data_IF_993121251325
#
_entry.id   IF_993121251325
#
_cell.length_a   1.000
_cell.length_b   1.000
_cell.length_c   1.000
_cell.angle_alpha   90.00
_cell.angle_beta   90.00
_cell.angle_gamma   90.00
#
_symmetry.space_group_name_H-M   'P 1'
#
loop_
_entity.id
_entity.type
_entity.pdbx_description
1 polymer ?
#
# COMPACT_ATOMS: atom_id res chain seq x y z
N UNK A 1 -29.28 32.76 -2.53
CA UNK A 1 -29.07 31.73 -1.71
C UNK A 1 -27.01 31.58 -2.29
N UNK A 2 -26.45 32.21 -1.60
CA UNK A 2 -25.21 31.78 -1.49
C UNK A 2 -24.65 30.34 -1.47
N UNK A 3 -24.18 29.74 -2.46
CA UNK A 3 -23.18 28.49 -2.22
C UNK A 3 -21.74 28.80 -1.36
N UNK A 4 -21.60 28.96 0.12
CA UNK A 4 -21.00 28.88 0.85
C UNK A 4 -19.82 27.36 0.50
N UNK A 5 -18.82 28.01 0.07
CA UNK A 5 -18.07 27.12 -0.37
C UNK A 5 -17.43 25.97 1.09
N UNK A 6 -18.02 24.93 1.19
CA UNK A 6 -17.96 23.70 2.39
C UNK A 6 -16.09 23.24 1.90
N UNK A 7 -15.97 24.08 3.21
CA UNK A 7 -14.66 24.28 3.47
C UNK A 7 -14.14 22.40 3.51
N UNK A 8 -13.21 22.58 1.89
CA UNK A 8 -13.41 20.95 1.59
C UNK A 8 -11.23 21.46 2.19
N UNK A 9 -11.13 21.34 3.34
CA UNK A 9 -10.03 21.37 3.52
C UNK A 9 -10.03 20.68 4.99
N UNK A 10 -9.49 19.41 5.13
CA UNK A 10 -8.93 18.50 6.26
C UNK A 10 -9.30 19.13 7.66
N UNK A 11 -9.49 19.05 8.77
CA UNK A 11 -9.23 19.87 10.17
C UNK A 11 -8.48 18.34 10.62
N UNK A 12 -7.28 19.03 11.73
CA UNK A 12 -6.40 18.16 12.06
C UNK A 12 -6.34 16.90 12.54
N UNK A 13 -7.60 16.23 12.87
CA UNK A 13 -7.73 15.24 13.22
C UNK A 13 -8.25 14.23 11.99
N UNK A 14 -8.65 14.73 10.94
CA UNK A 14 -8.61 14.29 9.54
C UNK A 14 -7.44 13.83 9.48
N UNK A 15 -6.10 14.64 9.30
CA UNK A 15 -4.81 14.84 8.71
C UNK A 15 -4.48 13.40 9.38
N UNK A 16 -4.39 13.94 10.72
CA UNK A 16 -3.84 12.70 11.79
C UNK A 16 -3.99 11.43 11.29
N UNK A 17 -5.55 10.99 11.43
CA UNK A 17 -6.12 9.72 10.93
C UNK A 17 -5.54 9.35 9.22
N UNK A 18 -5.01 9.92 8.42
CA UNK A 18 -4.30 10.11 7.30
C UNK A 18 -3.52 9.90 7.31
N UNK A 19 -2.49 10.32 8.35
CA UNK A 19 -0.97 10.08 8.52
C UNK A 19 -0.93 8.50 9.07
N UNK A 20 -1.93 8.06 10.12
CA UNK A 20 -2.07 6.84 10.66
C UNK A 20 -1.97 5.74 9.41
N UNK A 21 -2.93 6.36 8.67
CA UNK A 21 -3.30 5.53 7.15
C UNK A 21 -2.00 5.14 6.69
N UNK A 22 -1.54 6.04 5.95
CA UNK A 22 0.05 6.16 5.29
C UNK A 22 0.84 5.19 6.04
N UNK A 23 1.23 5.38 7.00
CA UNK A 23 1.88 4.46 7.96
C UNK A 23 1.44 2.78 8.07
N UNK A 24 -0.32 2.80 8.32
CA UNK A 24 -0.42 1.59 8.27
C UNK A 24 -0.05 0.95 6.31
N UNK A 25 -0.19 1.63 5.68
CA UNK A 25 0.22 1.31 4.44
C UNK A 25 1.61 0.62 4.37
N UNK A 26 2.54 1.24 4.88
CA UNK A 26 3.99 1.72 4.50
C UNK A 26 4.47 -0.04 5.31
N UNK A 27 3.75 -0.08 6.38
CA UNK A 27 4.16 -1.30 7.01
C UNK A 27 3.73 -2.63 6.44
N UNK A 28 2.23 -2.68 5.79
CA UNK A 28 1.81 -3.23 4.83
C UNK A 28 2.34 -3.93 3.65
N UNK A 29 2.99 -2.67 2.89
CA UNK A 29 3.93 -2.71 1.42
C UNK A 29 5.10 -4.12 2.41
N UNK A 30 6.22 -3.35 3.67
CA UNK A 30 7.30 -4.43 3.92
C UNK A 30 6.62 -5.31 4.38
N UNK A 31 5.52 -6.10 4.77
CA UNK A 31 5.04 -7.10 5.29
C UNK A 31 4.61 -7.97 3.91
N UNK A 32 4.16 -7.59 3.05
CA UNK A 32 4.07 -7.88 1.60
C UNK A 32 5.32 -8.47 0.88
N UNK A 33 6.32 -7.67 1.11
CA UNK A 33 7.36 -7.97 0.35
C UNK A 33 8.10 -9.15 1.09
N UNK A 34 8.41 -9.22 2.96
CA UNK A 34 8.59 -10.59 3.53
C UNK A 34 8.18 -11.77 2.96
N UNK A 35 6.56 -11.90 2.59
CA UNK A 35 5.87 -12.80 2.56
C UNK A 35 6.15 -13.38 0.59
N UNK A 36 6.28 -12.36 -0.16
CA UNK A 36 6.68 -12.65 -1.64
C UNK A 36 8.17 -13.17 -1.51
N UNK A 37 8.94 -12.61 -0.78
CA UNK A 37 10.71 -13.04 -1.09
C UNK A 37 10.21 -14.46 -0.28
N UNK A 38 9.68 -14.92 0.77
CA UNK A 38 9.42 -16.60 1.56
C UNK A 38 8.68 -17.44 0.33
N UNK A 39 7.75 -16.94 -0.62
CA UNK A 39 7.08 -17.62 -1.49
C UNK A 39 8.20 -17.92 -3.12
N UNK A 40 9.11 -16.66 -3.36
CA UNK A 40 10.15 -17.10 -4.21
C UNK A 40 11.38 -17.94 -3.82
N UNK A 41 12.24 -17.83 -2.28
CA UNK A 41 12.86 -18.67 -1.78
C UNK A 41 11.95 -19.83 -1.91
N UNK A 42 11.27 -20.49 -1.57
CA UNK A 42 10.69 -21.71 -1.65
C UNK A 42 10.57 -22.39 -3.45
N UNK A 43 9.77 -21.44 -3.91
CA UNK A 43 9.84 -21.67 -5.56
C UNK A 43 11.47 -22.05 -6.08
N UNK A 44 12.23 -21.56 -5.55
CA UNK A 44 13.83 -21.53 -5.88
C UNK A 44 14.25 -23.07 -5.42
N UNK A 45 13.75 -23.12 -4.05
CA UNK A 45 14.56 -24.60 -3.51
C UNK A 45 13.71 -25.88 -4.06
N UNK A 46 12.80 -25.61 -4.56
CA UNK A 46 11.75 -26.34 -5.12
C UNK A 46 11.71 -26.68 -6.64
N UNK A 47 12.66 -25.71 -6.84
CA UNK A 47 13.08 -25.87 -8.85
C UNK A 47 11.94 -25.57 -9.18
N UNK A 48 10.70 -24.90 -8.94
CA UNK A 48 9.47 -25.10 -9.29
C UNK A 48 9.50 -23.42 -10.22
N UNK A 49 10.06 -22.76 -10.55
CA UNK A 49 9.90 -21.68 -11.62
C UNK A 49 9.65 -20.26 -10.81
N UNK A 50 8.81 -19.35 -11.44
CA UNK A 50 8.21 -18.53 -11.05
C UNK A 50 6.59 -18.48 -10.52
N UNK A 51 6.22 -18.40 -8.96
CA UNK A 51 4.52 -19.11 -9.02
C UNK A 51 3.87 -18.06 -9.34
N UNK A 52 2.57 -18.48 -9.71
CA UNK A 52 1.73 -17.87 -10.11
C UNK A 52 1.00 -16.76 -9.63
N UNK A 53 1.24 -16.54 -8.49
CA UNK A 53 1.22 -15.75 -7.39
C UNK A 53 1.65 -14.14 -7.60
N UNK A 54 3.25 -14.24 -7.67
CA UNK A 54 4.18 -13.55 -8.37
C UNK A 54 3.88 -12.31 -8.76
N UNK A 55 2.86 -11.98 -10.17
CA UNK A 55 2.32 -11.21 -10.30
C UNK A 55 1.45 -10.06 -9.43
N UNK A 56 0.39 -10.81 -9.12
CA UNK A 56 -0.27 -10.89 -7.91
C UNK A 56 0.12 -9.25 -6.81
N UNK A 57 1.37 -10.41 -6.40
CA UNK A 57 1.82 -9.34 -5.07
C UNK A 57 2.21 -8.62 -5.52
N UNK A 58 3.19 -8.82 -7.10
CA UNK A 58 3.75 -6.89 -7.53
C UNK A 58 2.73 -6.25 -7.74
N UNK A 59 1.77 -6.57 -7.97
CA UNK A 59 0.35 -5.77 -8.61
C UNK A 59 -0.13 -5.09 -7.19
N UNK A 60 -0.18 -6.06 -6.02
CA UNK A 60 -0.89 -4.98 -4.87
C UNK A 60 0.24 -4.48 -4.42
N UNK A 61 1.55 -4.33 -4.22
CA UNK A 61 2.64 -4.04 -3.51
C UNK A 61 2.77 -2.65 -4.31
N UNK A 62 2.22 -2.49 -5.47
CA UNK A 62 2.40 -1.42 -6.41
C UNK A 62 1.20 -0.52 -6.17
N UNK A 63 -0.01 -1.14 -5.49
CA UNK A 63 -1.07 -0.33 -6.03
C UNK A 63 -1.24 0.38 -4.11
N UNK A 64 -0.63 0.06 -3.41
CA UNK A 64 -0.24 0.25 -2.16
C UNK A 64 1.03 1.06 -1.75
N UNK A 65 1.95 1.23 -2.88
CA UNK A 65 3.06 2.33 -2.50
C UNK A 65 1.95 3.73 -3.79
N UNK A 66 1.59 3.65 -4.64
CA UNK A 66 0.65 4.28 -5.10
C UNK A 66 -0.43 5.35 -4.44
N UNK A 67 -0.94 4.38 -3.13
CA UNK A 67 -1.83 4.77 -2.25
C UNK A 67 -0.75 6.09 -1.63
N UNK A 68 -0.08 5.34 -0.54
CA UNK A 68 0.96 5.79 0.53
C UNK A 68 1.78 7.41 -0.91
N UNK A 69 1.69 7.41 -2.16
CA UNK A 69 2.32 8.59 -2.93
C UNK A 69 1.11 9.16 -2.95
N UNK A 70 -0.44 9.30 -3.21
CA UNK A 70 -1.13 10.53 -3.17
C UNK A 70 -1.78 10.51 -1.97
N UNK A 71 -1.02 9.88 -0.95
CA UNK A 71 -1.89 10.50 0.32
C UNK A 71 -0.59 11.28 1.19
N UNK A 72 0.68 11.40 0.87
CA UNK A 72 1.32 11.74 1.28
C UNK A 72 2.20 13.02 0.82
N UNK A 73 1.61 13.48 -0.57
CA UNK A 73 1.63 14.68 -1.26
C UNK A 73 0.74 15.82 -0.70
#
# INVERSE_FOLDING_TARGET
MSDEPTNDIPDAGQLERLREIVEALRDAIGRLDDVHFDILREASAKRAGRPDIDKTLSQARRALEKAVHLLDE
#
